data_IF_080891460392
#
_entry.id   IF_080891460392
#
_cell.length_a   1.000
_cell.length_b   1.000
_cell.length_c   1.000
_cell.angle_alpha   90.00
_cell.angle_beta   90.00
_cell.angle_gamma   90.00
#
_symmetry.space_group_name_H-M   'P 1'
#
loop_
_entity.id
_entity.type
_entity.pdbx_description
1 polymer ?
#
# COMPACT_ATOMS: atom_id res chain seq x y z
N UNK A 1 -7.70 24.23 2.53
CA UNK A 1 -6.42 24.43 3.32
C UNK A 1 -5.65 25.59 3.44
N UNK A 2 -6.15 26.26 4.48
CA UNK A 2 -5.55 27.10 5.29
C UNK A 2 -4.29 27.67 5.49
N UNK A 3 -3.44 28.80 5.46
CA UNK A 3 -2.68 28.43 6.14
C UNK A 3 -2.01 30.01 6.29
N UNK A 4 -1.79 30.29 7.38
CA UNK A 4 -1.76 31.88 8.47
C UNK A 4 -0.16 32.07 8.24
N UNK A 5 0.51 33.15 7.97
CA UNK A 5 1.98 33.48 7.88
C UNK A 5 3.19 32.95 9.22
N UNK A 6 2.39 32.57 10.23
CA UNK A 6 3.23 32.20 11.17
C UNK A 6 3.89 30.72 10.78
N UNK A 7 2.21 29.88 10.24
CA UNK A 7 1.85 28.53 9.54
C UNK A 7 3.64 28.25 8.56
N UNK A 8 3.08 29.30 7.60
CA UNK A 8 4.54 29.38 6.05
C UNK A 8 5.78 29.53 6.57
N UNK A 9 6.59 30.32 7.55
CA UNK A 9 7.55 30.16 8.52
C UNK A 9 8.12 29.24 9.30
N UNK A 10 6.81 28.32 9.86
CA UNK A 10 6.95 26.90 10.68
C UNK A 10 6.83 26.02 10.33
N UNK A 11 6.23 26.06 9.11
CA UNK A 11 5.78 25.19 8.34
C UNK A 11 4.81 24.14 8.78
N UNK A 12 3.54 24.75 9.48
CA UNK A 12 2.57 23.97 9.94
C UNK A 12 1.10 24.52 9.25
N UNK A 13 0.36 23.78 9.29
CA UNK A 13 -1.10 24.65 8.77
C UNK A 13 -2.56 23.71 8.68
N UNK A 14 -3.32 24.13 8.48
CA UNK A 14 -4.77 23.50 9.07
C UNK A 14 -5.35 22.97 7.27
N UNK A 15 -5.75 21.59 7.48
CA UNK A 15 -6.32 20.56 6.63
C UNK A 15 -7.71 20.05 6.78
N UNK A 16 -8.51 20.75 5.54
CA UNK A 16 -10.01 20.19 5.51
C UNK A 16 -9.91 19.03 4.38
N UNK A 17 -10.59 18.31 5.52
CA UNK A 17 -10.49 17.18 4.24
C UNK A 17 -12.49 16.84 4.18
N UNK A 18 -12.90 17.06 2.89
CA UNK A 18 -14.27 17.02 2.77
C UNK A 18 -14.51 15.01 2.18
N UNK A 19 -15.69 15.40 3.48
CA UNK A 19 -16.27 13.91 2.74
C UNK A 19 -17.47 13.99 2.19
N UNK A 20 -18.00 13.12 1.30
CA UNK A 20 -18.88 13.23 0.22
C UNK A 20 -20.15 12.71 0.80
N UNK A 21 -19.83 11.53 1.52
CA UNK A 21 -20.74 10.48 1.93
C UNK A 21 -21.41 11.08 3.56
N UNK A 22 -20.82 11.97 4.67
CA UNK A 22 -21.36 11.92 5.85
C UNK A 22 -21.29 13.74 5.70
N UNK A 23 -22.50 14.38 6.23
CA UNK A 23 -22.40 15.58 6.13
C UNK A 23 -21.76 16.14 7.39
N UNK A 24 -20.22 16.32 6.79
CA UNK A 24 -19.34 17.09 7.40
C UNK A 24 -17.85 17.17 7.13
N UNK A 25 -17.44 17.97 8.05
CA UNK A 25 -15.77 18.68 7.47
C UNK A 25 -14.84 17.75 8.69
N UNK A 26 -14.10 17.14 8.34
CA UNK A 26 -12.91 16.72 9.13
C UNK A 26 -11.70 18.07 8.90
N UNK A 27 -11.72 18.42 10.13
CA UNK A 27 -10.71 19.72 9.92
C UNK A 27 -9.55 19.46 10.99
N UNK A 28 -8.21 19.22 10.38
CA UNK A 28 -7.20 19.10 11.51
C UNK A 28 -6.70 20.63 11.19
N UNK A 29 -6.02 21.05 12.45
CA UNK A 29 -5.48 22.25 12.65
C UNK A 29 -3.69 21.68 13.06
N UNK A 30 -2.67 22.98 12.89
CA UNK A 30 -1.72 22.76 13.23
C UNK A 30 -0.88 21.40 12.73
N UNK A 31 -0.90 21.18 11.10
CA UNK A 31 -0.19 19.97 10.93
C UNK A 31 1.10 20.52 10.26
N UNK A 32 2.01 19.52 10.44
CA UNK A 32 2.90 20.05 10.34
C UNK A 32 3.63 19.52 8.61
N UNK A 33 4.24 19.97 7.91
CA UNK A 33 4.17 19.90 6.51
C UNK A 33 3.40 19.95 6.21
N UNK A 34 2.38 20.66 6.06
CA UNK A 34 0.74 20.36 5.70
C UNK A 34 0.55 19.96 4.35
N UNK A 35 1.58 20.63 2.95
CA UNK A 35 1.58 20.81 1.32
C UNK A 35 2.08 18.78 1.41
N UNK A 36 3.12 18.43 2.28
CA UNK A 36 3.34 17.25 2.04
C UNK A 36 2.70 16.30 2.56
N UNK A 37 1.90 16.69 3.24
CA UNK A 37 0.96 15.73 3.74
C UNK A 37 -0.31 15.58 2.87
N UNK A 38 -0.53 16.58 2.30
CA UNK A 38 -1.78 16.87 0.78
C UNK A 38 -1.56 15.72 -0.12
N UNK A 39 -0.26 15.97 -0.48
CA UNK A 39 0.01 15.38 -1.37
C UNK A 39 0.47 13.72 -1.38
N UNK A 40 0.95 13.30 -0.25
CA UNK A 40 0.76 12.00 0.12
C UNK A 40 -0.26 11.51 0.26
N UNK A 41 -1.40 12.12 0.51
CA UNK A 41 -2.82 11.31 1.06
C UNK A 41 -3.37 11.66 -0.51
N UNK A 42 -3.32 12.55 -1.15
CA UNK A 42 -3.93 12.20 -2.45
C UNK A 42 -3.10 11.65 -3.42
N UNK A 43 -1.60 11.24 -3.57
CA UNK A 43 -1.06 10.00 -4.44
C UNK A 43 -2.07 8.58 -3.79
N UNK A 44 -1.58 8.71 -2.04
CA UNK A 44 -2.54 7.32 -1.56
C UNK A 44 -4.23 6.90 -2.16
N UNK A 45 -4.78 7.91 -2.24
CA UNK A 45 -5.88 8.12 -2.81
C UNK A 45 -6.02 7.32 -4.33
N UNK A 46 -5.30 8.01 -4.97
CA UNK A 46 -5.47 7.58 -6.47
C UNK A 46 -4.49 6.27 -6.29
N UNK A 47 -3.41 5.68 -5.36
CA UNK A 47 -2.85 4.18 -5.68
C UNK A 47 -4.58 3.70 -5.17
N UNK A 48 -4.94 3.55 -4.68
CA UNK A 48 -6.33 3.01 -3.80
C UNK A 48 -7.47 3.07 -5.11
N UNK A 49 -7.47 3.91 -5.84
CA UNK A 49 -8.49 4.62 -7.06
C UNK A 49 -7.92 3.67 -8.32
N UNK A 50 -6.77 3.24 -8.67
CA UNK A 50 -5.77 2.89 -9.70
C UNK A 50 -6.42 1.12 -9.38
N UNK A 51 -7.01 0.52 -8.21
CA UNK A 51 -6.33 -0.71 -7.80
C UNK A 51 -5.60 -1.36 -7.35
N UNK A 52 -4.02 -0.56 -7.75
CA UNK A 52 -2.38 -0.80 -7.34
C UNK A 52 -2.83 -0.88 -5.42
N UNK A 53 -3.48 -0.15 -4.84
CA UNK A 53 -3.48 -0.13 -3.17
C UNK A 53 -3.76 -1.26 -2.66
N UNK A 54 -4.63 -2.66 -3.55
CA UNK A 54 -4.76 -3.64 -2.76
C UNK A 54 -4.50 -4.92 -3.70
N UNK A 55 -3.37 -4.66 -4.34
CA UNK A 55 -2.57 -5.87 -4.78
C UNK A 55 -1.88 -6.45 -3.79
N UNK A 56 -2.18 -7.13 -2.86
CA UNK A 56 -0.95 -7.95 -2.49
C UNK A 56 0.41 -8.15 -3.04
N UNK A 57 1.07 -7.79 -2.79
CA UNK A 57 2.70 -7.87 -3.42
C UNK A 57 2.66 -9.44 -3.49
N UNK A 58 1.86 -10.21 -2.73
CA UNK A 58 1.68 -11.90 -2.92
C UNK A 58 1.13 -12.29 -3.59
N UNK A 59 0.29 -11.93 -4.82
CA UNK A 59 -0.29 -12.24 -5.90
C UNK A 59 0.60 -12.00 -7.30
N UNK A 60 1.43 -11.21 -7.43
CA UNK A 60 2.22 -10.75 -8.18
C UNK A 60 3.39 -11.78 -8.23
N UNK A 61 4.09 -12.06 -6.76
CA UNK A 61 5.36 -12.85 -6.65
C UNK A 61 4.70 -14.68 -6.45
N UNK A 62 3.55 -14.82 -6.55
CA UNK A 62 2.97 -16.68 -7.00
C UNK A 62 3.91 -17.10 -7.76
N UNK A 63 4.63 -16.73 -9.13
CA UNK A 63 5.18 -17.08 -9.99
C UNK A 63 6.74 -16.88 -9.53
N UNK A 64 6.79 -16.09 -8.79
CA UNK A 64 8.31 -16.09 -8.34
C UNK A 64 8.57 -17.21 -7.12
N UNK A 65 7.63 -17.36 -6.47
CA UNK A 65 7.58 -18.29 -5.26
C UNK A 65 7.52 -19.60 -5.84
N UNK A 66 6.98 -19.93 -6.97
CA UNK A 66 7.14 -21.43 -7.38
C UNK A 66 8.47 -21.23 -7.91
N UNK A 67 9.30 -20.46 -8.51
CA UNK A 67 10.69 -20.52 -8.85
C UNK A 67 11.30 -21.16 -7.99
N UNK A 68 11.56 -20.22 -6.63
CA UNK A 68 12.20 -20.62 -6.07
C UNK A 68 12.12 -21.83 -5.00
N UNK A 69 10.51 -22.60 -4.92
CA UNK A 69 10.16 -24.08 -4.32
C UNK A 69 10.94 -24.65 -5.25
N UNK A 70 11.37 -24.43 -6.72
CA UNK A 70 11.71 -25.48 -7.89
C UNK A 70 13.07 -25.46 -7.70
N UNK A 71 13.84 -24.54 -7.40
CA UNK A 71 15.65 -24.06 -7.26
C UNK A 71 15.58 -24.82 -5.66
N UNK A 72 15.00 -24.97 -4.50
CA UNK A 72 15.11 -25.46 -3.38
C UNK A 72 14.80 -27.06 -3.67
N UNK A 73 14.20 -27.80 -4.56
CA UNK A 73 13.84 -28.94 -5.23
C UNK A 73 15.28 -29.41 -5.82
N UNK A 74 15.72 -28.95 -6.66
CA UNK A 74 16.86 -29.15 -7.39
C UNK A 74 18.44 -28.90 -6.40
N UNK A 75 18.20 -28.27 -5.29
CA UNK A 75 19.25 -28.36 -4.22
C UNK A 75 18.93 -29.35 -3.05
N UNK A 76 18.18 -30.48 -3.48
CA UNK A 76 17.96 -31.08 -2.51
C UNK A 76 17.37 -31.24 -1.24
N UNK A 77 16.93 -30.19 -0.79
CA UNK A 77 16.34 -29.51 0.22
C UNK A 77 14.84 -29.65 0.30
N UNK A 78 14.13 -29.97 -0.67
CA UNK A 78 12.50 -30.75 -0.36
C UNK A 78 12.91 -31.45 -1.03
N UNK A 79 11.62 -32.49 -0.82
CA UNK A 79 11.27 -34.07 -1.10
C UNK A 79 10.43 -33.26 -2.45
N UNK A 80 10.26 -34.57 -3.41
CA UNK A 80 9.13 -34.50 -4.32
C UNK A 80 7.84 -34.38 -4.30
N UNK A 81 7.25 -34.94 -2.88
CA UNK A 81 6.28 -34.55 -2.20
C UNK A 81 5.80 -33.32 -1.68
N UNK A 82 6.86 -32.68 -0.76
CA UNK A 82 7.00 -31.57 -0.19
C UNK A 82 6.75 -30.52 -1.49
N UNK A 83 8.07 -30.81 -2.64
CA UNK A 83 7.66 -29.77 -3.59
C UNK A 83 6.20 -29.52 -4.32
N UNK A 84 5.71 -30.85 -4.33
CA UNK A 84 4.22 -30.95 -5.33
C UNK A 84 3.41 -30.39 -4.47
N UNK A 85 3.25 -30.71 -3.40
CA UNK A 85 2.21 -29.91 -2.50
C UNK A 85 2.12 -28.95 -2.13
N UNK A 86 3.42 -28.12 -1.64
CA UNK A 86 3.44 -26.73 -1.55
C UNK A 86 3.20 -25.83 -3.09
N UNK A 87 3.91 -26.07 -3.92
CA UNK A 87 3.41 -25.89 -5.91
C UNK A 87 2.11 -25.76 -5.82
N UNK A 88 0.83 -26.88 -5.85
CA UNK A 88 -0.25 -26.67 -5.72
C UNK A 88 -1.14 -25.96 -4.80
N UNK A 89 -0.50 -25.65 -3.76
CA UNK A 89 -1.12 -24.97 -2.86
C UNK A 89 -0.74 -23.31 -3.17
N UNK A 90 0.27 -22.85 -4.04
CA UNK A 90 0.61 -21.58 -4.20
C UNK A 90 -0.13 -21.73 -5.88
N UNK A 91 -0.71 -22.58 -6.68
CA UNK A 91 -1.77 -22.41 -7.61
C UNK A 91 -3.01 -22.01 -7.39
N UNK A 92 -3.47 -22.90 -6.34
CA UNK A 92 -4.83 -22.64 -5.92
C UNK A 92 -4.90 -21.25 -4.87
N UNK A 93 -4.12 -20.60 -5.06
CA UNK A 93 -4.31 -18.82 -4.58
C UNK A 93 -3.99 -17.84 -5.64
N UNK A 94 -4.02 -18.29 -6.97
CA UNK A 94 -4.29 -17.47 -8.11
C UNK A 94 -5.59 -17.40 -8.90
#
# INVERSE_FOLDING_TARGET
>A
MDQSFFGRLFDFGDVEILTASELGVNRFTTIGNPIRFKTIMLNAKLKLESGEGITTKQGSNIPALIQQLDQLHNEGILTDEEFTKKKAELLSRL
#
